data_IF_881764107991
#
_entry.id   IF_881764107991
#
_cell.length_a   1.000
_cell.length_b   1.000
_cell.length_c   1.000
_cell.angle_alpha   90.00
_cell.angle_beta   90.00
_cell.angle_gamma   90.00
#
_symmetry.space_group_name_H-M   'P 1'
#
loop_
_entity.id
_entity.type
_entity.pdbx_description
1 polymer ?
#
# COMPACT_ATOMS: atom_id res chain seq x y z
N UNK A 1 -21.03 -10.73 -14.56
CA UNK A 1 -22.06 -10.90 -13.51
C UNK A 1 -22.92 -12.13 -14.47
N UNK A 2 -22.68 -13.31 -14.02
CA UNK A 2 -23.36 -14.10 -15.05
C UNK A 2 -24.67 -14.06 -14.37
N UNK A 3 -25.81 -14.55 -15.31
CA UNK A 3 -27.33 -15.17 -15.21
C UNK A 3 -27.35 -15.64 -14.16
N UNK A 4 -28.19 -15.25 -12.81
CA UNK A 4 -28.67 -16.39 -12.22
C UNK A 4 -29.84 -16.98 -12.91
N UNK A 5 -29.85 -18.57 -13.17
CA UNK A 5 -30.91 -19.07 -13.86
C UNK A 5 -31.56 -19.78 -12.30
N UNK A 6 -32.81 -19.01 -12.21
CA UNK A 6 -33.75 -19.46 -11.16
C UNK A 6 -34.12 -20.70 -11.80
N UNK A 7 -34.14 -21.61 -10.80
CA UNK A 7 -34.66 -23.28 -11.59
C UNK A 7 -35.58 -23.12 -10.34
N UNK A 8 -36.80 -22.58 -10.60
CA UNK A 8 -38.22 -23.14 -10.40
C UNK A 8 -38.59 -24.66 -10.51
N UNK A 9 -38.59 -25.15 -9.81
CA UNK A 9 -39.08 -26.62 -9.48
C UNK A 9 -40.55 -26.60 -8.92
N UNK A 10 -41.36 -26.41 -9.72
CA UNK A 10 -43.01 -25.98 -9.17
C UNK A 10 -43.60 -27.56 -9.95
N UNK A 11 -43.19 -28.87 -9.01
CA UNK A 11 -44.12 -29.79 -8.95
C UNK A 11 -45.77 -29.42 -9.09
N UNK A 12 -46.47 -29.75 -9.95
CA UNK A 12 -47.69 -30.19 -10.49
C UNK A 12 -47.85 -31.79 -10.73
N UNK A 13 -47.62 -32.43 -9.84
CA UNK A 13 -47.97 -33.50 -10.47
C UNK A 13 -49.23 -33.79 -9.45
N UNK A 14 -50.58 -34.05 -10.17
CA UNK A 14 -51.50 -34.63 -9.30
C UNK A 14 -51.01 -36.13 -9.07
N UNK A 15 -50.12 -36.47 -8.08
CA UNK A 15 -49.80 -38.14 -8.17
C UNK A 15 -51.18 -38.93 -7.58
N UNK A 16 -51.91 -39.70 -8.04
CA UNK A 16 -52.33 -40.78 -7.63
C UNK A 16 -51.49 -41.50 -6.53
N UNK A 17 -51.64 -41.19 -5.42
CA UNK A 17 -51.01 -41.76 -4.17
C UNK A 17 -50.87 -43.29 -4.38
N UNK A 18 -50.05 -44.03 -4.39
CA UNK A 18 -50.21 -45.57 -4.58
C UNK A 18 -49.88 -45.64 -3.56
N UNK A 19 -51.06 -46.28 -2.69
CA UNK A 19 -51.25 -47.18 -2.14
C UNK A 19 -50.37 -47.78 -1.44
N UNK A 20 -49.36 -47.87 -0.15
CA UNK A 20 -48.04 -48.44 0.38
C UNK A 20 -48.27 -49.73 0.05
N UNK A 21 -47.73 -50.78 -0.47
CA UNK A 21 -48.00 -52.15 -0.94
C UNK A 21 -47.69 -52.80 0.49
N UNK A 22 -47.28 -52.59 1.63
CA UNK A 22 -47.61 -53.16 2.82
C UNK A 22 -49.31 -53.24 3.01
N UNK A 23 -49.73 -52.25 2.84
CA UNK A 23 -50.77 -51.27 3.59
C UNK A 23 -51.85 -51.96 2.63
N UNK A 24 -51.72 -52.01 1.43
CA UNK A 24 -52.04 -52.86 0.33
C UNK A 24 -52.56 -54.71 0.69
N UNK A 25 -51.18 -54.70 1.09
CA UNK A 25 -51.45 -56.51 1.34
C UNK A 25 -52.19 -56.56 2.67
N UNK A 26 -51.69 -56.06 3.51
CA UNK A 26 -52.79 -55.65 4.85
C UNK A 26 -53.81 -55.97 4.85
N UNK A 27 -54.68 -54.85 3.72
CA UNK A 27 -55.97 -54.42 3.61
C UNK A 27 -56.75 -56.06 2.92
N UNK A 28 -55.82 -56.64 2.13
CA UNK A 28 -56.19 -57.75 1.26
C UNK A 28 -56.25 -59.04 2.09
N UNK A 29 -55.32 -58.88 3.23
CA UNK A 29 -55.74 -60.00 4.13
C UNK A 29 -56.99 -59.48 4.76
N UNK A 30 -57.30 -58.84 5.22
CA UNK A 30 -58.40 -58.34 6.48
C UNK A 30 -59.45 -58.26 5.84
N UNK A 31 -59.61 -57.72 4.10
CA UNK A 31 -60.80 -58.37 3.62
C UNK A 31 -61.43 -59.59 3.32
N UNK A 32 -60.09 -60.47 2.77
CA UNK A 32 -60.21 -61.67 3.43
C UNK A 32 -60.89 -62.91 4.13
N UNK A 33 -60.30 -61.99 5.20
CA UNK A 33 -61.15 -62.49 6.39
C UNK A 33 -62.64 -62.16 7.23
N UNK A 34 -63.11 -60.86 5.72
CA UNK A 34 -64.67 -60.27 6.40
C UNK A 34 -64.99 -61.07 5.42
N UNK A 35 -64.74 -61.46 4.59
CA UNK A 35 -65.54 -62.12 3.37
C UNK A 35 -65.81 -63.43 4.27
N UNK A 36 -64.68 -64.46 4.90
CA UNK A 36 -65.35 -65.99 5.88
C UNK A 36 -66.02 -65.00 6.66
N UNK A 37 -66.06 -64.18 7.60
CA UNK A 37 -67.01 -63.88 8.59
C UNK A 37 -68.47 -63.89 7.83
N UNK A 38 -68.73 -62.67 6.29
CA UNK A 38 -69.94 -62.45 5.81
C UNK A 38 -70.39 -63.73 5.76
N UNK A 39 -69.65 -64.85 5.12
CA UNK A 39 -69.93 -66.25 4.97
C UNK A 39 -70.98 -66.96 5.67
N UNK A 40 -70.38 -66.53 7.24
CA UNK A 40 -70.41 -67.75 8.58
C UNK A 40 -71.67 -67.31 8.94
N UNK A 41 -71.48 -65.87 8.82
CA UNK A 41 -72.07 -65.14 9.97
C UNK A 41 -73.47 -63.65 9.36
N UNK A 42 -73.50 -63.78 8.23
CA UNK A 42 -73.72 -62.87 7.36
C UNK A 42 -73.02 -61.28 7.58
N UNK A 43 -73.70 -60.49 7.12
CA UNK A 43 -73.18 -58.91 7.18
C UNK A 43 -72.86 -58.42 8.45
N UNK A 44 -74.04 -58.33 9.09
CA UNK A 44 -74.56 -57.39 9.82
C UNK A 44 -73.36 -57.44 11.25
N UNK A 45 -72.65 -58.29 11.33
CA UNK A 45 -71.55 -58.36 11.90
C UNK A 45 -70.03 -57.70 11.98
N UNK A 46 -69.99 -57.34 10.58
CA UNK A 46 -69.31 -56.53 10.32
C UNK A 46 -69.10 -55.14 9.83
N UNK A 47 -70.78 -54.68 10.02
CA UNK A 47 -71.20 -53.99 9.55
C UNK A 47 -70.77 -52.20 10.07
N UNK A 48 -70.50 -52.69 11.73
CA UNK A 48 -69.72 -51.21 11.90
C UNK A 48 -68.21 -51.15 12.61
N UNK A 49 -67.93 -52.28 11.65
CA UNK A 49 -66.00 -52.50 12.20
C UNK A 49 -65.37 -51.99 10.38
N UNK A 50 -65.96 -52.45 10.08
CA UNK A 50 -65.64 -51.96 8.25
C UNK A 50 -65.24 -50.52 8.16
N UNK A 51 -66.36 -49.70 8.70
CA UNK A 51 -65.61 -48.20 8.57
C UNK A 51 -64.23 -47.95 9.49
N UNK A 52 -64.22 -48.61 10.52
CA UNK A 52 -63.39 -48.32 11.16
C UNK A 52 -62.23 -48.97 11.40
N UNK A 53 -62.20 -50.35 10.24
CA UNK A 53 -60.70 -50.30 9.54
C UNK A 53 -60.13 -50.17 8.55
N UNK A 54 -61.26 -49.42 7.39
CA UNK A 54 -60.87 -48.67 6.76
C UNK A 54 -60.44 -47.30 6.76
N UNK A 55 -60.96 -46.89 7.92
CA UNK A 55 -60.30 -45.42 8.20
C UNK A 55 -58.88 -46.06 8.85
N UNK A 56 -58.72 -46.97 9.84
CA UNK A 56 -57.42 -47.22 10.13
C UNK A 56 -56.38 -47.22 9.09
N UNK A 57 -56.73 -47.90 8.03
CA UNK A 57 -55.67 -48.73 7.01
C UNK A 57 -55.35 -47.08 5.98
N UNK A 58 -55.93 -46.22 5.66
CA UNK A 58 -56.57 -45.14 5.22
C UNK A 58 -55.06 -43.91 5.75
N UNK A 59 -55.40 -43.94 7.79
CA UNK A 59 -54.20 -43.15 8.57
C UNK A 59 -52.97 -43.99 8.20
N UNK A 60 -52.97 -45.33 8.46
CA UNK A 60 -51.74 -46.24 7.91
C UNK A 60 -51.26 -45.74 6.89
N UNK A 61 -51.54 -45.92 5.87
CA UNK A 61 -51.19 -45.47 4.20
C UNK A 61 -50.63 -43.68 4.43
N UNK A 62 -51.48 -42.62 4.91
CA UNK A 62 -51.18 -41.23 4.80
C UNK A 62 -49.45 -41.49 6.05
N UNK A 63 -50.06 -42.35 7.24
CA UNK A 63 -48.77 -41.95 7.89
C UNK A 63 -47.44 -43.16 7.44
N UNK A 64 -47.62 -43.48 6.28
CA UNK A 64 -46.23 -44.31 5.72
C UNK A 64 -45.50 -43.19 4.28
N UNK A 65 -46.68 -42.08 3.80
CA UNK A 65 -46.38 -41.23 2.24
C UNK A 65 -45.57 -40.14 3.03
N UNK A 66 -46.02 -39.91 4.48
CA UNK A 66 -45.60 -38.81 5.25
C UNK A 66 -44.15 -39.14 5.64
N UNK A 67 -44.10 -40.26 6.18
CA UNK A 67 -42.65 -40.82 6.66
C UNK A 67 -41.98 -40.95 5.51
N UNK A 68 -42.38 -41.34 4.18
CA UNK A 68 -41.44 -41.12 3.26
C UNK A 68 -41.05 -40.03 2.70
N UNK A 69 -41.96 -39.11 2.69
CA UNK A 69 -41.20 -37.69 2.51
C UNK A 69 -40.23 -36.89 3.25
N UNK A 70 -40.31 -37.38 4.83
CA UNK A 70 -40.08 -37.43 5.67
C UNK A 70 -37.96 -37.74 5.44
N UNK A 71 -38.41 -38.89 5.08
CA UNK A 71 -36.99 -39.89 4.84
C UNK A 71 -36.19 -38.87 3.54
N UNK A 72 -37.15 -38.59 2.53
CA UNK A 72 -36.39 -38.07 1.27
C UNK A 72 -36.02 -36.31 2.00
N UNK A 73 -37.07 -35.55 2.56
CA UNK A 73 -35.65 -34.79 3.01
C UNK A 73 -35.05 -34.81 3.74
N UNK A 74 -34.59 -35.59 4.92
CA UNK A 74 -33.57 -35.72 5.76
C UNK A 74 -32.51 -36.12 4.89
N UNK A 75 -32.57 -37.12 3.86
CA UNK A 75 -31.42 -37.20 2.96
C UNK A 75 -31.13 -35.77 2.36
N UNK A 76 -31.72 -35.40 1.76
CA UNK A 76 -31.58 -33.84 0.83
C UNK A 76 -30.42 -32.60 2.01
N UNK A 77 -31.25 -32.79 3.22
CA UNK A 77 -30.37 -32.17 4.51
C UNK A 77 -29.10 -32.89 4.46
N UNK A 78 -29.30 -33.65 4.70
CA UNK A 78 -27.89 -34.52 4.71
C UNK A 78 -26.81 -33.96 4.00
N UNK A 79 -27.18 -34.41 2.28
CA UNK A 79 -26.40 -33.90 1.14
C UNK A 79 -26.06 -32.21 1.06
N UNK A 80 -26.67 -31.61 1.71
CA UNK A 80 -26.56 -30.21 1.68
C UNK A 80 -25.50 -29.70 3.02
N UNK A 81 -25.91 -31.04 4.14
CA UNK A 81 -24.68 -30.41 4.87
C UNK A 81 -23.08 -30.94 4.73
N UNK A 82 -23.36 -31.88 3.73
CA UNK A 82 -21.60 -32.35 3.49
C UNK A 82 -21.29 -31.68 2.51
N UNK A 83 -22.13 -30.63 1.49
CA UNK A 83 -21.64 -30.01 1.07
C UNK A 83 -21.00 -28.38 1.32
N UNK A 84 -21.75 -28.77 2.67
CA UNK A 84 -21.50 -27.19 3.45
C UNK A 84 -20.39 -27.45 4.23
N UNK A 85 -20.12 -28.79 5.07
CA UNK A 85 -18.57 -28.90 5.24
C UNK A 85 -17.61 -28.95 4.01
N UNK A 86 -17.76 -29.25 3.14
CA UNK A 86 -16.93 -29.37 2.18
C UNK A 86 -16.57 -27.75 1.53
N UNK A 87 -16.97 -27.30 1.63
CA UNK A 87 -16.84 -25.67 1.35
C UNK A 87 -16.18 -25.24 2.44
N UNK A 88 -16.75 -24.95 3.96
CA UNK A 88 -16.44 -24.39 5.17
C UNK A 88 -14.76 -25.10 5.08
N UNK A 89 -14.38 -26.40 4.89
CA UNK A 89 -13.02 -26.63 4.89
C UNK A 89 -12.24 -25.96 3.87
N UNK A 90 -12.73 -26.18 2.87
CA UNK A 90 -12.08 -25.13 1.71
C UNK A 90 -11.77 -23.78 2.11
N UNK A 91 -12.78 -23.40 2.67
CA UNK A 91 -12.75 -21.61 3.09
C UNK A 91 -11.41 -21.52 4.04
N UNK A 92 -11.88 -22.64 5.11
CA UNK A 92 -11.22 -22.24 6.60
C UNK A 92 -9.38 -22.60 5.47
N UNK A 93 -9.16 -23.40 4.87
CA UNK A 93 -7.77 -23.63 4.44
C UNK A 93 -7.08 -22.71 3.70
N UNK A 94 -8.41 -21.51 2.45
CA UNK A 94 -7.89 -20.68 2.02
C UNK A 94 -7.43 -19.15 2.87
N UNK A 95 -8.34 -19.33 4.11
CA UNK A 95 -8.32 -18.39 5.04
C UNK A 95 -6.72 -18.69 5.76
N UNK A 96 -6.37 -19.78 6.34
CA UNK A 96 -4.91 -19.95 6.51
C UNK A 96 -4.02 -19.79 5.95
N UNK A 97 -3.98 -19.67 4.27
CA UNK A 97 -3.35 -19.52 3.15
C UNK A 97 -2.98 -17.85 3.03
N UNK A 98 -3.77 -17.20 3.30
CA UNK A 98 -4.18 -15.89 3.27
C UNK A 98 -3.26 -15.50 4.61
N UNK A 99 -3.47 -15.75 5.85
CA UNK A 99 -3.61 -15.27 6.81
C UNK A 99 -1.80 -15.53 6.76
N UNK A 100 -1.29 -16.46 6.28
CA UNK A 100 0.11 -17.18 6.39
C UNK A 100 0.63 -15.85 5.71
N UNK A 101 0.70 -15.93 4.41
CA UNK A 101 0.80 -14.71 3.18
C UNK A 101 0.78 -13.27 3.90
N UNK A 102 -0.17 -13.05 4.56
CA UNK A 102 -0.11 -11.79 5.52
C UNK A 102 0.91 -11.16 6.29
N UNK A 103 0.97 -12.58 7.51
CA UNK A 103 2.52 -12.31 8.15
C UNK A 103 3.81 -12.27 7.56
N UNK A 104 4.01 -13.32 6.45
CA UNK A 104 5.14 -12.83 5.22
C UNK A 104 5.39 -11.15 4.80
N UNK A 105 3.95 -10.80 4.37
CA UNK A 105 4.24 -9.44 3.82
C UNK A 105 4.88 -8.53 5.00
N UNK A 106 3.55 -8.71 6.23
CA UNK A 106 4.70 -7.65 7.31
C UNK A 106 5.38 -7.97 7.68
N UNK A 107 6.32 -9.37 7.74
CA UNK A 107 7.67 -9.56 8.18
C UNK A 107 8.70 -8.71 7.37
N UNK A 108 8.58 -8.68 6.15
CA UNK A 108 9.09 -8.26 4.75
C UNK A 108 8.86 -6.48 4.76
N UNK A 109 7.67 -6.17 5.17
CA UNK A 109 7.56 -4.87 5.47
C UNK A 109 8.22 -3.48 7.03
N UNK A 110 8.56 -5.03 7.47
CA UNK A 110 9.17 -4.48 9.09
C UNK A 110 10.37 -4.04 8.90
N UNK A 111 10.99 -5.55 7.74
CA UNK A 111 12.72 -5.16 7.51
C UNK A 111 12.48 -3.88 6.77
N UNK A 112 12.33 -3.82 5.38
CA UNK A 112 12.21 -2.37 4.72
C UNK A 112 12.71 -1.51 5.42
N UNK A 113 11.08 -1.47 6.40
CA UNK A 113 10.96 0.08 7.70
C UNK A 113 12.53 -0.03 8.37
N UNK A 114 12.64 -1.11 9.08
CA UNK A 114 14.54 -1.25 9.74
C UNK A 114 15.08 -0.61 8.53
N UNK A 115 15.44 -1.31 7.40
CA UNK A 115 16.33 -0.63 6.54
C UNK A 115 16.71 0.92 6.22
N UNK A 116 15.15 1.28 5.74
CA UNK A 116 14.64 2.73 5.25
C UNK A 116 15.19 3.91 6.71
N UNK A 117 14.75 3.40 7.59
CA UNK A 117 15.20 4.41 8.61
C UNK A 117 16.76 4.28 9.00
N UNK A 118 17.53 3.24 9.66
CA UNK A 118 18.64 3.25 9.09
C UNK A 118 19.30 3.82 8.03
N UNK A 119 18.93 4.61 7.10
CA UNK A 119 19.42 5.32 5.83
C UNK A 119 18.94 6.44 6.16
N UNK A 120 17.72 7.10 6.69
CA UNK A 120 17.27 8.14 7.30
C UNK A 120 18.43 9.13 8.61
N UNK A 121 18.35 7.72 9.15
CA UNK A 121 19.65 8.18 10.45
C UNK A 121 21.09 8.24 10.07
N UNK A 122 21.18 7.64 9.36
CA UNK A 122 23.31 7.84 8.20
C UNK A 122 23.08 9.28 7.92
N UNK A 123 21.74 9.82 6.90
CA UNK A 123 21.61 10.43 6.04
C UNK A 123 21.61 12.15 6.88
N UNK A 124 21.21 12.43 8.08
CA UNK A 124 20.60 12.64 9.41
C UNK A 124 22.32 13.35 9.55
N UNK A 125 23.04 12.11 9.63
CA UNK A 125 24.64 12.41 10.36
C UNK A 125 25.22 12.85 9.14
N UNK A 126 25.12 12.32 7.90
CA UNK A 126 26.13 13.86 7.08
C UNK A 126 25.27 14.80 6.68
N UNK A 127 23.96 15.16 6.59
CA UNK A 127 23.52 16.68 6.73
C UNK A 127 24.05 17.49 7.71
N UNK A 128 24.22 16.74 9.31
CA UNK A 128 24.96 17.50 10.39
C UNK A 128 25.84 18.14 10.12
N UNK A 129 26.89 16.83 9.16
CA UNK A 129 28.44 16.98 9.08
C UNK A 129 28.98 18.83 7.86
N UNK A 130 27.65 17.73 7.19
CA UNK A 130 27.84 19.42 6.14
C UNK A 130 27.11 20.64 6.34
N UNK A 131 26.46 20.90 7.41
CA UNK A 131 26.44 21.98 7.85
C UNK A 131 27.44 22.54 8.81
N UNK A 132 27.96 21.86 9.82
CA UNK A 132 29.12 21.86 10.02
C UNK A 132 30.05 22.46 9.10
N UNK A 133 30.43 22.08 8.35
CA UNK A 133 31.40 22.20 7.18
C UNK A 133 31.16 23.34 6.68
N UNK A 134 29.93 23.71 5.98
CA UNK A 134 29.34 25.05 5.43
C UNK A 134 29.59 26.35 6.65
N UNK A 135 29.48 26.30 7.93
CA UNK A 135 29.80 26.88 9.11
C UNK A 135 31.07 27.25 8.95
N UNK A 136 31.81 26.63 9.02
CA UNK A 136 33.38 26.12 8.64
C UNK A 136 34.28 27.17 8.17
N UNK A 137 33.72 26.59 6.53
CA UNK A 137 34.03 27.29 5.45
C UNK A 137 33.58 29.25 5.11
N UNK A 138 32.21 29.33 6.25
CA UNK A 138 31.71 30.85 5.78
C UNK A 138 32.61 31.51 6.77
N UNK A 139 33.13 30.94 7.78
CA UNK A 139 33.90 31.39 8.87
C UNK A 139 35.49 31.97 8.22
N UNK A 140 35.58 30.98 7.55
CA UNK A 140 36.77 31.21 6.52
C UNK A 140 36.35 31.85 5.93
N UNK A 141 36.23 32.34 4.97
CA UNK A 141 35.87 33.16 3.78
C UNK A 141 35.35 34.60 4.86
N UNK A 142 34.72 34.55 5.66
CA UNK A 142 34.65 36.09 6.53
C UNK A 142 35.96 36.70 6.67
N UNK A 143 37.01 35.71 7.60
CA UNK A 143 38.13 35.88 7.87
C UNK A 143 38.99 36.47 6.69
N UNK A 144 38.93 35.83 5.76
CA UNK A 144 39.55 36.25 4.83
C UNK A 144 39.24 38.07 3.99
N UNK A 145 37.55 37.97 4.08
CA UNK A 145 37.02 39.40 3.79
C UNK A 145 37.80 40.56 4.37
N UNK A 146 37.65 40.40 5.85
CA UNK A 146 38.46 41.24 7.16
C UNK A 146 39.92 41.64 6.51
N UNK A 147 40.55 40.49 6.49
CA UNK A 147 42.23 40.77 5.76
C UNK A 147 42.00 41.60 4.59
N UNK A 148 41.35 41.14 3.74
CA UNK A 148 41.35 41.88 2.27
C UNK A 148 41.15 43.40 2.68
N UNK A 149 39.98 43.78 3.09
CA UNK A 149 39.48 44.78 3.72
C UNK A 149 40.73 46.05 4.49
N UNK A 150 41.68 45.30 5.20
CA UNK A 150 42.60 46.66 5.88
C UNK A 150 43.89 46.36 4.96
N UNK A 151 44.35 45.22 4.56
CA UNK A 151 45.06 45.28 3.02
C UNK A 151 44.71 46.63 2.05
N UNK A 152 43.27 46.46 1.65
CA UNK A 152 42.73 48.17 0.85
C UNK A 152 42.89 49.09 1.61
N UNK A 153 43.06 49.04 2.78
CA UNK A 153 42.96 50.42 3.94
C UNK A 153 44.17 50.89 3.68
N UNK A 154 45.53 50.07 4.61
CA UNK A 154 46.93 50.11 4.62
C UNK A 154 47.33 50.60 2.90
N UNK A 155 46.73 50.26 1.89
CA UNK A 155 47.02 50.24 0.48
C UNK A 155 46.61 52.08 -0.15
N UNK A 156 45.51 52.10 0.64
CA UNK A 156 45.30 53.74 0.22
C UNK A 156 46.19 54.67 0.93
N UNK A 157 46.34 54.15 2.22
CA UNK A 157 47.21 54.80 3.07
C UNK A 157 48.20 55.33 2.49
N UNK A 158 49.10 54.08 1.85
CA UNK A 158 50.34 54.14 1.56
C UNK A 158 50.13 54.80 -0.21
N UNK A 159 49.22 54.43 -0.81
CA UNK A 159 49.01 55.89 -1.90
C UNK A 159 48.77 56.98 -2.12
N UNK A 160 48.53 56.99 -1.07
CA UNK A 160 47.98 58.81 -0.16
C UNK A 160 50.02 59.46 -0.27
N UNK A 161 49.88 58.56 0.42
CA UNK A 161 51.44 58.82 0.94
C UNK A 161 52.53 58.95 0.03
N UNK A 162 52.31 58.10 -0.94
CA UNK A 162 53.12 58.47 -2.14
C UNK A 162 53.04 59.57 -2.86
N UNK A 163 51.97 59.50 -3.13
CA UNK A 163 50.98 60.45 -3.87
C UNK A 163 51.68 61.92 -3.39
N UNK A 164 51.68 61.72 -2.08
CA UNK A 164 51.90 63.39 -1.20
C UNK A 164 53.34 63.63 -1.40
N UNK A 165 54.14 62.59 -1.47
CA UNK A 165 55.72 62.73 -2.01
C UNK A 165 56.02 62.71 -2.92
N UNK A 166 55.26 62.55 -4.24
CA UNK A 166 55.40 62.96 -5.46
C UNK A 166 55.21 64.47 -5.70
N UNK A 167 54.22 64.96 -5.15
CA UNK A 167 53.78 66.13 -5.22
C UNK A 167 54.78 67.18 -4.89
N UNK A 168 55.15 66.98 -3.42
CA UNK A 168 56.27 67.80 -2.92
C UNK A 168 57.67 67.95 -3.54
N UNK A 169 57.88 66.57 -4.28
CA UNK A 169 59.23 66.27 -5.33
C UNK A 169 58.88 67.38 -6.42
N UNK A 170 57.27 67.06 -6.96
CA UNK A 170 57.24 68.11 -8.02
C UNK A 170 57.69 69.40 -8.09
N UNK A 171 56.90 69.83 -6.86
CA UNK A 171 56.97 71.68 -5.88
C UNK A 171 58.62 72.22 -6.13
N UNK A 172 59.45 70.82 -5.52
CA UNK A 172 60.59 71.29 -5.00
C UNK A 172 61.46 71.03 -6.44
N UNK A 173 61.16 70.59 -7.39
CA UNK A 173 61.98 70.82 -8.61
C UNK A 173 61.92 71.87 -9.52
N UNK A 174 60.00 72.58 -9.13
CA UNK A 174 59.64 73.40 -9.89
C UNK A 174 60.16 74.53 -9.48
N UNK A 175 60.85 74.70 -7.73
CA UNK A 175 61.39 75.77 -7.02
C UNK A 175 62.62 75.96 -7.21
N UNK A 176 63.02 75.23 -7.52
CA UNK A 176 64.01 74.48 -8.19
C UNK A 176 64.87 75.21 -9.61
N UNK A 177 64.09 74.98 -10.26
CA UNK A 177 63.76 75.60 -11.73
C UNK A 177 63.64 76.70 -11.93
N UNK A 178 62.64 77.86 -10.75
CA UNK A 178 62.55 78.77 -10.88
C UNK A 178 63.99 79.55 -10.50
N UNK A 179 64.32 79.37 -9.42
CA UNK A 179 66.04 79.51 -8.96
C UNK A 179 66.68 79.41 -9.99
N UNK A 180 66.66 78.43 -10.39
CA UNK A 180 67.66 78.22 -11.55
C UNK A 180 67.05 79.23 -13.30
N UNK A 181 65.89 79.49 -13.47
CA UNK A 181 65.50 80.22 -14.60
C UNK A 181 65.28 81.13 -14.46
N UNK A 182 66.16 82.23 -13.58
CA UNK A 182 66.69 83.57 -13.19
C UNK A 182 68.13 83.41 -13.82
N UNK A 183 68.82 82.48 -14.12
CA UNK A 183 70.16 81.82 -14.17
C UNK A 183 70.58 80.88 -15.23
N UNK A 184 69.24 80.77 -16.51
CA UNK A 184 69.21 79.72 -17.68
C UNK A 184 68.45 79.67 -18.48
N UNK A 185 68.35 80.64 -19.93
CA UNK A 185 67.70 80.15 -20.82
C UNK A 185 68.52 78.96 -21.53
N UNK A 186 68.49 78.36 -22.58
CA UNK A 186 69.35 77.40 -23.27
C UNK A 186 69.48 76.20 -22.26
N UNK A 187 68.77 74.82 -22.09
CA UNK A 187 69.28 73.94 -23.10
C UNK A 187 67.64 73.03 -23.07
N UNK A 188 67.37 73.10 -24.14
CA UNK A 188 66.53 71.79 -24.57
C UNK A 188 67.45 70.38 -24.96
N UNK A 189 67.15 69.25 -25.00
CA UNK A 189 67.13 68.41 -25.86
C UNK A 189 67.97 67.47 -24.97
N UNK A 190 67.44 66.37 -23.74
CA UNK A 190 67.63 65.18 -23.29
C UNK A 190 66.56 64.21 -23.60
N UNK A 191 66.19 63.46 -24.55
CA UNK A 191 65.52 61.98 -24.64
C UNK A 191 65.21 61.19 -23.15
N UNK A 192 64.18 60.86 -23.12
CA UNK A 192 64.18 59.97 -21.71
C UNK A 192 64.28 58.51 -22.15
N UNK A 193 64.63 57.42 -21.46
CA UNK A 193 65.12 56.34 -21.54
C UNK A 193 63.56 55.50 -20.94
N UNK A 194 63.73 54.31 -22.41
CA UNK A 194 62.45 53.66 -22.33
C UNK A 194 62.54 52.74 -20.93
N UNK A 195 61.62 52.19 -20.27
CA UNK A 195 61.61 50.90 -19.47
C UNK A 195 61.30 49.73 -19.52
N UNK A 196 61.71 48.57 -19.69
CA UNK A 196 61.70 47.29 -20.34
C UNK A 196 59.84 47.24 -19.98
N UNK A 197 59.28 46.43 -20.87
CA UNK A 197 58.29 45.30 -21.06
C UNK A 197 58.17 44.65 -19.81
N UNK A 198 57.75 44.68 -18.56
CA UNK A 198 57.36 43.53 -18.11
C UNK A 198 56.22 42.19 -18.19
N UNK A 199 56.54 41.50 -19.00
CA UNK A 199 55.25 40.82 -19.42
C UNK A 199 54.73 39.64 -17.70
N UNK A 200 53.54 40.03 -17.64
CA UNK A 200 52.37 39.17 -17.26
C UNK A 200 52.24 37.74 -17.61
N UNK A 201 52.82 37.04 -17.13
CA UNK A 201 52.26 35.68 -17.36
C UNK A 201 52.32 34.71 -15.73
N UNK A 202 51.27 34.23 -16.43
CA UNK A 202 51.04 32.80 -15.00
C UNK A 202 49.60 33.49 -14.86
N UNK A 203 48.32 33.70 -14.26
CA UNK A 203 47.83 32.89 -13.04
C UNK A 203 47.08 31.61 -13.65
N UNK A 204 47.54 30.57 -12.66
CA UNK A 204 46.58 29.62 -13.05
C UNK A 204 46.76 28.77 -11.57
N UNK A 205 45.28 28.78 -10.85
CA UNK A 205 44.80 27.70 -9.85
C UNK A 205 44.08 28.54 -9.36
#
# INVERSE_FOLDING_TARGET
MELDEEIVYGTHDDSHIVMSEKVQSLAGSIYQEFEKMITKYDEEVVKDLMPLVVNVLESLDLAFTENQEHEVELELLREDNEQLVTQYEREKQLRKAADQKLFQIEDALEDDKKELNSKIESLESIVRMLELKSKNASDHVYRLEEKEAELKKEYSILHERYTELLKTHMEYIERTKLMMGSSTSDRMDSRPPRLPSMGIGHMNS
#
